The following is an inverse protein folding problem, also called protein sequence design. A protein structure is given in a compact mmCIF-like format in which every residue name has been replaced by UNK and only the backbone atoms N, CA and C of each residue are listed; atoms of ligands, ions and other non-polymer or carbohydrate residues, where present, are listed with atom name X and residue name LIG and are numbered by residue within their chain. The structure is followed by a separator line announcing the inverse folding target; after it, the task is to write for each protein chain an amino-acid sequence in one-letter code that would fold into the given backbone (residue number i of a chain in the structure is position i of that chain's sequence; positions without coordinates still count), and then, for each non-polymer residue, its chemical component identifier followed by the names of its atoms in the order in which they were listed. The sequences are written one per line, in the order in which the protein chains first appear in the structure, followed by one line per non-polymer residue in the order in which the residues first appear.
data_IF_383803268969
#
_entry.id   IF_383803268969
#
_cell.length_a   1.000
_cell.length_b   1.000
_cell.length_c   1.000
_cell.angle_alpha   90.00
_cell.angle_beta   90.00
_cell.angle_gamma   90.00
#
_symmetry.space_group_name_H-M   'P 1'
#
loop_
_entity.id
_entity.type
_entity.pdbx_description
1 polymer ?
#
# COMPACT_ATOMS: atom_id res chain seq x y z
N UNK A 1 17.38 13.95 4.26
CA UNK A 1 16.56 13.12 3.37
C UNK A 1 16.64 12.89 1.63
N UNK A 2 16.73 14.46 1.33
CA UNK A 2 17.63 14.21 -0.08
C UNK A 2 19.00 13.14 -0.31
N UNK A 3 19.33 13.72 0.42
CA UNK A 3 20.89 13.08 0.48
C UNK A 3 20.81 11.51 0.32
N UNK A 4 19.91 10.51 1.38
CA UNK A 4 19.99 9.49 1.15
C UNK A 4 19.19 8.76 0.03
N UNK A 5 18.62 9.57 -0.15
CA UNK A 5 17.57 9.01 -1.30
C UNK A 5 18.14 8.85 -2.93
N UNK A 6 19.41 10.18 -2.81
CA UNK A 6 20.05 10.63 -4.00
C UNK A 6 21.32 9.23 -3.85
N UNK A 7 21.53 9.06 -2.61
CA UNK A 7 22.32 7.62 -1.98
C UNK A 7 21.81 6.58 -2.82
N UNK A 8 20.82 6.21 -2.37
CA UNK A 8 19.65 5.10 -2.88
C UNK A 8 19.86 4.98 -4.25
N UNK A 9 19.56 6.21 -5.13
CA UNK A 9 19.54 6.31 -6.41
C UNK A 9 20.72 6.19 -7.32
N UNK A 10 21.55 6.71 -6.91
CA UNK A 10 23.02 5.82 -7.01
C UNK A 10 24.18 5.04 -6.92
N UNK A 11 23.02 3.99 -6.19
CA UNK A 11 23.87 3.13 -5.70
C UNK A 11 25.07 2.83 -5.06
N UNK A 12 25.14 4.10 -4.54
CA UNK A 12 26.44 4.67 -3.39
C UNK A 12 26.26 4.91 -2.22
N UNK A 13 27.27 4.03 -1.34
CA UNK A 13 27.51 3.49 -0.53
C UNK A 13 26.29 3.82 0.54
N UNK A 14 24.80 3.47 0.26
CA UNK A 14 23.48 2.65 0.66
C UNK A 14 24.10 1.30 1.06
N UNK A 15 23.32 1.07 2.24
CA UNK A 15 22.82 -0.15 3.20
C UNK A 15 21.71 -0.23 3.95
N UNK A 16 21.22 -1.79 4.26
CA UNK A 16 19.84 -1.84 4.70
C UNK A 16 19.79 -0.79 6.45
N UNK A 17 21.04 -1.01 6.61
CA UNK A 17 20.99 -0.44 8.22
C UNK A 17 21.33 1.13 8.32
N UNK A 18 22.33 1.89 7.52
CA UNK A 18 21.83 3.42 7.44
C UNK A 18 20.53 3.80 7.12
N UNK A 19 19.52 3.39 5.87
CA UNK A 19 17.77 3.10 5.84
C UNK A 19 17.36 3.00 7.62
N UNK A 20 17.28 1.74 7.76
CA UNK A 20 16.80 1.79 9.05
C UNK A 20 16.95 2.27 10.16
N UNK A 21 18.39 3.18 10.53
CA UNK A 21 18.96 3.74 11.28
C UNK A 21 18.06 5.55 11.44
N UNK A 22 17.80 5.51 10.03
CA UNK A 22 17.15 6.74 9.24
C UNK A 22 15.37 6.84 9.26
N UNK A 23 15.29 5.63 9.53
CA UNK A 23 13.69 5.01 9.43
C UNK A 23 13.15 4.67 10.29
N UNK A 24 11.66 4.19 10.59
CA UNK A 24 11.08 3.68 11.59
C UNK A 24 10.40 2.68 10.46
N UNK A 25 11.36 1.43 10.64
CA UNK A 25 11.12 0.30 9.38
C UNK A 25 9.61 -0.34 9.82
N UNK A 26 9.22 -0.46 11.53
CA UNK A 26 7.73 -1.09 11.38
C UNK A 26 6.50 -0.04 10.31
N UNK A 27 7.00 1.50 10.60
CA UNK A 27 5.89 2.11 9.55
C UNK A 27 6.21 2.02 8.57
N UNK A 28 7.18 1.79 7.84
CA UNK A 28 7.85 1.60 6.68
C UNK A 28 7.02 0.27 6.13
N UNK A 29 7.31 -0.83 6.69
CA UNK A 29 6.33 -1.76 6.11
C UNK A 29 5.36 -1.90 6.10
N UNK A 30 4.40 -1.67 7.46
CA UNK A 30 2.80 -1.10 7.24
C UNK A 30 1.99 -0.40 5.81
N UNK A 31 3.17 0.91 5.83
CA UNK A 31 2.94 1.49 4.91
C UNK A 31 3.05 1.14 3.68
N UNK A 32 3.66 0.15 3.25
CA UNK A 32 4.04 -0.56 2.14
C UNK A 32 2.83 -1.59 1.66
N UNK A 33 2.83 -2.42 2.66
CA UNK A 33 1.89 -3.36 3.18
C UNK A 33 0.41 -2.85 2.40
N UNK A 34 0.37 -1.71 2.82
CA UNK A 34 -1.16 -1.29 2.51
C UNK A 34 -1.29 -0.37 1.34
N UNK A 35 -0.36 0.58 0.59
CA UNK A 35 -0.26 0.97 -0.16
C UNK A 35 -0.26 -0.54 -1.06
N UNK A 36 0.37 -1.55 -1.54
CA UNK A 36 0.65 -2.76 -2.49
C UNK A 36 -0.60 -3.38 -2.04
N UNK A 37 -1.39 -3.48 -1.01
CA UNK A 37 -2.27 -4.19 -0.96
C UNK A 37 -3.83 -3.86 -1.68
N UNK A 38 -3.89 -2.30 -0.53
CA UNK A 38 -5.12 -1.97 -1.79
C UNK A 38 -5.14 -1.12 -3.06
N UNK A 39 -3.88 -1.90 -3.63
CA UNK A 39 -3.89 -0.82 -4.68
C UNK A 39 -3.42 0.63 -5.06
N UNK A 40 -3.04 1.23 -4.67
CA UNK A 40 -2.94 2.59 -5.12
C UNK A 40 -2.08 2.93 -5.96
N UNK A 41 -2.91 2.92 -6.99
CA UNK A 41 -2.11 3.56 -8.32
C UNK A 41 -1.63 4.95 -8.55
N UNK A 42 -1.63 5.85 -7.70
CA UNK A 42 -0.92 7.42 -8.11
C UNK A 42 0.15 7.10 -6.70
N UNK A 43 0.43 5.92 -5.81
CA UNK A 43 2.16 5.96 -5.44
C UNK A 43 2.54 4.30 -6.33
N UNK A 44 3.65 4.87 -6.18
CA UNK A 44 4.87 5.13 -5.32
C UNK A 44 5.26 6.95 -6.06
N UNK A 45 4.21 7.59 -7.02
CA UNK A 45 4.31 8.87 -7.84
C UNK A 45 4.75 9.83 -7.03
N UNK A 46 3.22 9.46 -6.48
CA UNK A 46 3.07 10.45 -5.69
C UNK A 46 2.35 10.41 -4.44
N UNK A 47 1.99 11.26 -3.70
CA UNK A 47 1.48 10.58 -1.72
C UNK A 47 2.66 10.44 -0.84
N UNK A 48 3.57 10.47 -1.29
CA UNK A 48 5.03 10.06 -0.65
C UNK A 48 5.40 11.16 0.38
N UNK A 49 4.44 10.84 1.85
CA UNK A 49 5.42 11.70 2.75
C UNK A 49 6.00 11.10 4.33
N UNK A 50 6.48 11.80 4.50
CA UNK A 50 6.98 11.49 6.36
C UNK A 50 7.25 12.20 7.26
N UNK A 51 6.87 12.35 8.53
CA UNK A 51 7.44 12.53 9.49
C UNK A 51 7.85 12.40 10.42
N UNK A 52 8.50 13.17 11.48
CA UNK A 52 9.29 12.61 12.69
C UNK A 52 9.26 13.78 13.30
N UNK A 53 9.72 13.31 15.03
CA UNK A 53 9.69 14.50 15.62
C UNK A 53 10.55 15.51 15.42
N UNK A 54 10.25 16.53 16.15
CA UNK A 54 11.33 17.72 15.64
C UNK A 54 12.45 17.63 17.00
N UNK A 55 12.32 17.30 18.18
CA UNK A 55 13.17 17.29 19.06
C UNK A 55 13.92 15.66 19.21
N UNK A 56 14.94 15.87 19.52
CA UNK A 56 15.51 14.34 19.69
C UNK A 56 16.32 13.91 18.07
N UNK A 57 16.87 12.56 18.29
CA UNK A 57 17.04 11.62 16.81
C UNK A 57 16.23 10.62 16.64
N UNK A 58 14.85 11.31 16.15
CA UNK A 58 13.86 10.28 16.18
C UNK A 58 13.57 9.44 14.28
N UNK A 59 12.95 8.75 14.14
CA UNK A 59 13.09 8.01 12.92
C UNK A 59 12.04 8.54 12.26
N UNK A 60 12.05 8.88 11.43
CA UNK A 60 11.16 9.28 10.05
C UNK A 60 10.53 7.87 10.27
N UNK A 61 8.85 8.53 10.26
CA UNK A 61 7.92 7.38 9.88
C UNK A 61 6.88 8.28 8.62
N UNK A 62 6.31 6.85 8.12
CA UNK A 62 5.41 7.14 6.87
C UNK A 62 4.31 7.82 6.84
N UNK A 63 3.66 8.29 6.02
CA UNK A 63 2.22 8.91 6.35
C UNK A 63 1.42 8.41 4.81
N UNK A 64 0.18 7.49 5.49
CA UNK A 64 -0.66 7.11 4.89
C UNK A 64 -1.80 8.25 4.63
N UNK A 65 -1.70 8.30 2.58
CA UNK A 65 -2.80 9.37 2.59
C UNK A 65 -3.16 9.42 1.22
N UNK A 66 -4.53 9.79 1.18
CA UNK A 66 -4.95 10.00 -0.10
C UNK A 66 -5.25 8.32 -0.87
N UNK A 67 -5.75 7.67 -0.59
CA UNK A 67 -6.18 6.18 -0.99
C UNK A 67 -7.77 6.33 -2.01
N UNK A 68 -7.89 7.12 -2.41
CA UNK A 68 -8.69 7.41 -2.99
C UNK A 68 -8.51 6.35 -4.68
N UNK A 69 -7.42 6.68 -4.99
CA UNK A 69 -7.43 5.66 -6.43
C UNK A 69 -6.84 4.05 -6.03
N UNK A 70 -7.50 3.71 -4.98
CA UNK A 70 -7.36 2.64 -4.65
C UNK A 70 -8.43 1.57 -4.87
N UNK A 71 -7.86 -0.12 -4.89
CA UNK A 71 -9.13 -0.83 -4.91
C UNK A 71 -9.76 -1.26 -6.42
N UNK A 72 -8.92 -2.05 -7.13
CA UNK A 72 -9.02 -2.54 -8.34
C UNK A 72 -9.36 -3.83 -8.78
N UNK A 73 -8.91 -4.56 -9.67
CA UNK A 73 -8.50 -5.84 -9.96
C UNK A 73 -8.12 -6.71 -8.88
N UNK A 74 -8.65 -7.43 -7.88
CA UNK A 74 -7.82 -7.79 -6.79
C UNK A 74 -6.58 -9.10 -7.10
N UNK A 75 -6.15 -9.11 -8.74
CA UNK A 75 -5.31 -10.22 -8.89
C UNK A 75 -4.37 -9.52 -9.85
N UNK A 76 -4.41 -8.01 -9.55
CA UNK A 76 -3.78 -7.11 -9.86
C UNK A 76 -2.05 -6.90 -8.94
N UNK A 77 -1.08 -7.73 -9.74
CA UNK A 77 -0.04 -7.47 -9.43
C UNK A 77 0.51 -6.07 -9.10
N UNK A 78 0.73 -5.65 -7.72
CA UNK A 78 1.63 -4.01 -7.30
C UNK A 78 3.14 -4.40 -6.99
N UNK A 79 3.66 -5.89 -6.65
CA UNK A 79 5.02 -5.86 -7.06
C UNK A 79 5.61 -5.82 -8.02
N UNK A 80 4.85 -5.55 -9.53
CA UNK A 80 5.06 -5.52 -10.48
C UNK A 80 5.24 -4.17 -11.49
N UNK A 81 3.82 -3.80 -10.76
CA UNK A 81 3.58 -2.09 -11.14
C UNK A 81 5.33 -1.32 -10.10
N UNK A 82 5.25 -1.59 -9.05
CA UNK A 82 6.33 -0.86 -8.39
C UNK A 82 7.31 -1.02 -8.93
N UNK A 83 8.19 -1.98 -9.49
CA UNK A 83 9.18 -2.19 -10.23
C UNK A 83 9.30 -1.57 -11.42
N UNK A 84 8.24 -0.65 -12.16
CA UNK A 84 8.74 0.23 -13.04
C UNK A 84 9.45 0.91 -12.89
N UNK A 85 10.03 2.00 -13.67
CA UNK A 85 11.07 3.29 -13.35
C UNK A 85 9.99 4.59 -13.19
N UNK A 86 9.91 5.22 -11.73
CA UNK A 86 9.34 5.91 -11.12
C UNK A 86 10.05 7.13 -10.76
N UNK A 87 10.96 7.47 -11.74
CA UNK A 87 12.10 8.39 -11.63
C UNK A 87 11.42 9.61 -11.85
N UNK A 88 11.66 10.52 -11.36
CA UNK A 88 12.53 10.65 -9.72
C UNK A 88 11.71 10.66 -8.06
N UNK A 89 10.63 10.02 -8.91
CA UNK A 89 9.77 9.61 -7.02
C UNK A 89 10.34 9.12 -6.17
N UNK A 90 10.95 9.70 -5.16
CA UNK A 90 11.43 9.02 -3.66
C UNK A 90 10.81 8.43 -3.10
N UNK A 91 9.42 7.47 -3.61
CA UNK A 91 8.68 6.66 -3.09
C UNK A 91 9.28 5.37 -3.69
N UNK A 92 8.81 5.55 -4.97
CA UNK A 92 9.70 4.74 -6.42
C UNK A 92 10.89 4.05 -5.84
N UNK A 93 12.20 5.00 -5.34
CA UNK A 93 13.55 4.52 -5.37
C UNK A 93 13.24 3.63 -3.90
N UNK A 94 12.50 4.54 -2.87
CA UNK A 94 13.06 3.56 -1.36
C UNK A 94 12.43 2.50 -1.54
N UNK A 95 11.02 1.70 -2.49
CA UNK A 95 10.44 0.47 -2.42
C UNK A 95 11.13 -0.24 -3.28
N UNK A 96 11.97 -0.02 -4.36
CA UNK A 96 12.64 -0.96 -5.18
C UNK A 96 13.99 -1.11 -4.86
N UNK A 97 14.32 -0.17 -3.78
CA UNK A 97 15.65 -0.61 -3.22
C UNK A 97 15.03 -1.49 -1.93
N UNK A 98 14.08 -1.25 -1.14
CA UNK A 98 14.00 -2.07 0.28
C UNK A 98 13.36 -3.71 -0.06
N UNK A 99 12.60 -3.17 -1.34
CA UNK A 99 11.97 -5.11 -1.43
C UNK A 99 13.41 -5.80 -1.97
N UNK A 100 14.56 -5.51 -2.36
CA UNK A 100 15.62 -6.16 -2.87
C UNK A 100 16.64 -6.49 -1.43
N UNK A 101 16.33 -5.96 -0.11
CA UNK A 101 17.09 -6.68 0.79
C UNK A 101 16.60 -7.80 1.79
N UNK A 102 17.04 -8.75 1.88
CA UNK A 102 17.15 -10.01 2.61
C UNK A 102 16.11 -9.18 4.28
N UNK A 103 16.65 -8.64 4.62
CA UNK A 103 16.36 -8.05 6.05
C UNK A 103 14.86 -7.54 5.98
N UNK A 104 14.85 -7.20 4.97
CA UNK A 104 13.18 -6.11 4.69
C UNK A 104 12.31 -7.07 3.99
N UNK A 105 12.79 -7.94 3.39
CA UNK A 105 11.68 -8.98 2.92
C UNK A 105 11.46 -9.98 4.26
N UNK A 106 12.47 -10.34 5.26
CA UNK A 106 11.67 -11.11 6.27
C UNK A 106 10.72 -10.47 6.86
N UNK A 107 10.87 -8.89 7.12
CA UNK A 107 10.05 -8.20 8.15
C UNK A 107 8.49 -7.95 7.59
N UNK A 108 9.05 -7.60 6.19
CA UNK A 108 7.65 -7.32 5.31
C UNK A 108 6.63 -8.73 5.10
N UNK A 109 7.37 -10.03 4.92
CA UNK A 109 6.96 -11.08 5.09
C UNK A 109 6.13 -11.47 6.46
N UNK A 110 6.65 -11.41 6.91
CA UNK A 110 6.21 -11.40 8.48
C UNK A 110 5.01 -11.07 8.74
N UNK A 111 5.06 -9.49 8.25
CA UNK A 111 4.09 -8.82 8.79
C UNK A 111 2.59 -8.76 7.55
N UNK A 112 3.03 -8.99 6.50
CA UNK A 112 1.92 -9.44 5.61
C UNK A 112 1.14 -11.00 6.13
N UNK A 113 1.92 -11.78 6.33
CA UNK A 113 0.91 -13.16 7.08
C UNK A 113 0.10 -12.67 8.69
N UNK A 114 1.10 -12.00 9.43
CA UNK A 114 0.24 -11.88 10.37
C UNK A 114 -0.83 -10.86 9.85
N UNK A 115 -1.19 -10.17 8.98
CA UNK A 115 -2.22 -9.00 8.48
C UNK A 115 -3.21 -9.76 8.44
N UNK A 116 -2.65 -10.52 7.15
CA UNK A 116 -3.54 -11.68 6.38
C UNK A 116 -4.54 -12.22 7.29
N UNK A 117 -3.71 -12.70 8.61
CA UNK A 117 -4.63 -14.17 9.20
C UNK A 117 -5.60 -13.08 9.91
N UNK A 118 -5.17 -11.74 10.28
CA UNK A 118 -5.90 -10.75 10.71
C UNK A 118 -6.72 -9.90 10.17
N UNK A 119 -6.13 -8.42 10.43
CA UNK A 119 -6.99 -7.24 9.83
C UNK A 119 -7.24 -7.07 8.34
N UNK A 120 -6.39 -8.22 7.40
CA UNK A 120 -6.72 -8.03 5.95
C UNK A 120 -7.31 -9.30 5.49
N UNK A 121 -7.64 -10.12 6.81
CA UNK A 121 -8.28 -11.09 6.16
C UNK A 121 -9.69 -11.29 5.66
N UNK A 122 -10.07 -11.79 4.03
CA UNK A 122 -11.43 -12.13 3.59
C UNK A 122 -12.49 -11.24 4.66
N UNK A 123 -12.46 -12.30 6.01
CA UNK A 123 -13.44 -12.21 6.72
C UNK A 123 -13.22 -10.63 7.44
N UNK A 124 -12.49 -10.32 7.82
CA UNK A 124 -12.55 -8.86 8.68
C UNK A 124 -12.79 -7.94 7.29
N UNK A 125 -12.49 -8.16 6.60
CA UNK A 125 -12.49 -7.04 5.56
C UNK A 125 -13.82 -7.04 5.04
N UNK A 126 -14.96 -7.51 4.85
CA UNK A 126 -15.99 -8.44 4.63
C UNK A 126 -16.91 -7.90 5.65
N UNK A 127 -16.74 -7.90 6.71
CA UNK A 127 -17.14 -7.42 7.98
C UNK A 127 -17.34 -5.74 8.36
N UNK A 128 -15.90 -4.94 7.71
CA UNK A 128 -15.72 -3.82 7.67
C UNK A 128 -16.55 -3.40 6.94
N UNK A 129 -16.64 -4.09 5.82
CA UNK A 129 -17.54 -3.53 4.22
C UNK A 129 -18.86 -3.87 4.48
N UNK A 130 -19.46 -4.30 5.20
CA UNK A 130 -21.43 -4.37 5.79
C UNK A 130 -21.12 -3.61 6.83
N UNK A 131 -20.45 -2.76 7.71
CA UNK A 131 -20.15 -1.76 8.53
C UNK A 131 -20.54 -0.51 7.89
N UNK A 132 -19.33 -0.37 6.78
CA UNK A 132 -19.21 0.81 5.92
C UNK A 132 -20.96 1.17 4.81
N UNK A 133 -20.84 -0.35 4.65
CA UNK A 133 -22.56 -0.17 4.13
C UNK A 133 -23.65 0.58 5.21
N UNK A 134 -23.91 -0.23 5.98
CA UNK A 134 -24.78 0.15 6.90
C UNK A 134 -24.89 1.92 7.48
N UNK A 135 -23.23 2.53 7.48
CA UNK A 135 -23.25 3.48 7.57
C UNK A 135 -23.77 4.04 6.61
N UNK A 136 -23.10 4.35 5.29
CA UNK A 136 -23.30 5.19 4.10
C UNK A 136 -23.87 5.06 3.01
N UNK A 137 -25.03 3.73 3.00
CA UNK A 137 -26.29 3.72 2.06
C UNK A 137 -27.11 4.37 2.46
N UNK A 138 -27.83 4.97 3.43
CA UNK A 138 -28.71 5.63 3.96
C UNK A 138 -28.74 7.05 3.20
N UNK A 139 -27.17 7.60 2.98
CA UNK A 139 -27.17 9.23 2.96
C UNK A 139 -27.33 8.81 1.16
N UNK A 140 -26.65 8.19 0.84
CA UNK A 140 -26.16 7.94 -1.28
C UNK A 140 -27.08 8.93 -2.04
N UNK A 141 -28.76 8.36 -1.49
CA UNK A 141 -29.67 9.02 -2.92
C UNK A 141 -29.42 10.65 -2.52
N UNK A 142 -29.51 10.85 -1.18
CA UNK A 142 -29.67 12.59 -0.72
C UNK A 142 -28.10 13.05 -1.57
N UNK A 143 -27.08 12.40 -1.11
CA UNK A 143 -25.38 12.76 -1.62
C UNK A 143 -25.55 13.07 -3.09
N UNK A 144 -26.17 11.68 -4.37
CA UNK A 144 -26.01 12.15 -5.22
C UNK A 144 -27.46 13.10 -6.13
N UNK A 145 -28.13 13.16 -5.32
CA UNK A 145 -29.33 14.48 -5.90
C UNK A 145 -29.02 15.55 -5.31
N UNK A 146 -27.90 16.02 -4.25
CA UNK A 146 -27.20 16.97 -4.10
C UNK A 146 -26.20 17.96 -4.95
N UNK A 147 -25.25 16.09 -5.49
CA UNK A 147 -24.80 16.83 -6.48
C UNK A 147 -25.13 16.69 -8.30
N UNK A 148 -26.03 16.20 -8.29
CA UNK A 148 -26.60 16.35 -9.56
C UNK A 148 -26.55 15.10 -10.30
N UNK A 149 -25.69 14.28 -9.87
CA UNK A 149 -25.57 13.05 -10.41
C UNK A 149 -26.46 12.27 -10.61
N UNK A 150 -26.53 12.26 -12.06
CA UNK A 150 -27.58 10.95 -12.58
C UNK A 150 -27.27 9.66 -12.13
N UNK A 151 -28.09 8.56 -12.09
CA UNK A 151 -27.44 7.30 -11.84
C UNK A 151 -26.52 7.13 -10.78
N UNK A 152 -26.48 8.18 -9.92
CA UNK A 152 -25.59 7.96 -8.73
C UNK A 152 -25.93 6.70 -8.08
N UNK A 153 -26.62 6.22 -7.42
CA UNK A 153 -27.10 5.48 -6.86
C UNK A 153 -26.66 3.83 -7.99
N UNK A 154 -26.98 3.69 -8.85
CA UNK A 154 -26.35 2.63 -9.98
C UNK A 154 -24.90 2.71 -9.78
N UNK A 155 -24.13 3.81 -9.65
CA UNK A 155 -22.81 3.53 -9.82
C UNK A 155 -22.24 3.15 -8.43
N UNK A 156 -23.28 3.75 -7.38
CA UNK A 156 -22.29 3.17 -5.89
C UNK A 156 -22.98 1.69 -5.82
N UNK A 157 -23.84 1.12 -6.00
CA UNK A 157 -24.02 -0.30 -6.00
C UNK A 157 -23.08 -1.52 -6.92
N UNK A 158 -22.64 -0.64 -7.86
CA UNK A 158 -21.10 -1.64 -9.01
C UNK A 158 -20.08 -0.87 -8.53
N UNK A 159 -20.26 0.04 -7.65
CA UNK A 159 -18.34 -0.27 -6.63
C UNK A 159 -18.79 -0.70 -5.16
N UNK A 160 -19.55 -1.22 -4.58
CA UNK A 160 -19.65 -2.17 -3.64
C UNK A 160 -19.92 -3.57 -4.00
N UNK A 161 -20.18 -3.55 -5.27
CA UNK A 161 -19.45 -5.28 -6.00
C UNK A 161 -18.20 -5.19 -6.25
N UNK A 162 -17.75 -4.52 -6.73
CA UNK A 162 -16.23 -4.31 -6.87
C UNK A 162 -15.32 -4.59 -5.11
N UNK A 163 -16.20 -3.98 -4.71
CA UNK A 163 -15.25 -3.64 -3.18
C UNK A 163 -15.38 -5.01 -2.51
N UNK A 164 -16.38 -5.78 -2.46
CA UNK A 164 -17.18 -7.03 -1.76
C UNK A 164 -16.26 -7.92 -2.72
N UNK A 165 -15.99 -8.12 -3.98
CA UNK A 165 -14.87 -9.07 -4.83
C UNK A 165 -13.53 -9.02 -4.33
N UNK A 166 -12.99 -7.58 -3.95
CA UNK A 166 -11.82 -7.72 -3.74
C UNK A 166 -11.28 -7.87 -2.31
N UNK A 167 -12.53 -7.54 -1.26
CA UNK A 167 -12.31 -8.48 -0.32
C UNK A 167 -12.36 -9.43 -0.21
N UNK A 168 -13.08 -10.26 -1.05
CA UNK A 168 -12.93 -11.53 -0.89
C UNK A 168 -11.61 -12.63 -1.43
N UNK A 169 -11.30 -11.96 -2.32
CA UNK A 169 -10.20 -12.13 -3.71
C UNK A 169 -8.97 -11.60 -3.33
N UNK A 170 -8.60 -11.07 -2.61
CA UNK A 170 -7.47 -10.03 -3.02
C UNK A 170 -6.49 -10.54 -1.21
N UNK A 171 -6.62 -11.14 -0.66
CA UNK A 171 -5.93 -11.82 0.48
C UNK A 171 -4.88 -12.73 0.09
N UNK A 172 -5.55 -13.40 -1.01
CA UNK A 172 -5.55 -14.80 -1.04
C UNK A 172 -4.05 -14.45 -2.39
N UNK A 173 -4.90 -13.76 -3.72
CA UNK A 173 -4.07 -12.79 -4.79
C UNK A 173 -2.62 -12.51 -4.15
N UNK A 174 -2.98 -11.31 -2.93
CA UNK A 174 -1.88 -10.47 -2.44
C UNK A 174 -0.65 -11.50 -1.89
N UNK A 175 -0.96 -12.34 -1.16
CA UNK A 175 -0.02 -13.10 -0.92
C UNK A 175 0.90 -14.55 -1.69
N UNK A 176 0.10 -14.80 -3.11
CA UNK A 176 0.50 -14.97 -4.23
C UNK A 176 1.45 -14.59 -5.21
N UNK A 177 0.97 -13.14 -5.20
CA UNK A 177 1.95 -12.10 -5.75
C UNK A 177 3.54 -11.68 -5.37
N UNK A 178 3.42 -11.51 -3.58
CA UNK A 178 4.36 -11.45 -2.84
C UNK A 178 5.22 -12.82 -2.94
N UNK A 179 4.45 -13.97 -2.85
CA UNK A 179 5.78 -15.42 -2.73
C UNK A 179 6.07 -15.13 -4.05
N UNK A 180 5.70 -15.01 -5.00
CA UNK A 180 5.90 -14.80 -6.36
C UNK A 180 7.37 -14.26 -6.66
N UNK A 181 7.10 -12.68 -6.22
CA UNK A 181 8.53 -11.37 -6.63
C UNK A 181 9.38 -11.94 -5.72
N UNK A 182 9.32 -12.65 -4.03
CA UNK A 182 10.59 -12.63 -3.36
C UNK A 182 11.09 -14.05 -4.10
N UNK A 183 10.24 -14.83 -4.63
CA UNK A 183 11.00 -15.91 -5.30
C UNK A 183 11.94 -16.06 -6.33
N UNK A 184 11.10 -14.61 -7.32
CA UNK A 184 12.00 -13.97 -8.66
C UNK A 184 13.27 -13.62 -8.69
N UNK A 185 13.49 -13.10 -7.27
CA UNK A 185 14.68 -11.93 -6.59
C UNK A 185 15.71 -12.83 -6.27
N UNK A 186 15.60 -14.20 -5.54
CA UNK A 186 16.14 -14.40 -4.86
C UNK A 186 16.96 -15.70 -5.82
N UNK A 187 16.78 -15.42 -7.24
CA UNK A 187 17.37 -16.31 -7.98
C UNK A 187 18.51 -15.65 -9.08
N UNK A 188 18.35 -14.10 -8.83
CA UNK A 188 19.30 -13.44 -9.46
C UNK A 188 20.68 -13.12 -8.06
#
# INVERSE_FOLDING_TARGET
MNSLLLEIKKNQNTNYEKIAKKFNMSSIVDWFIIELFFQNNDWPCNNTFFWKKRKGNKPWNAVLIDMDACVGNPKFNMFDYVQRDWSPALGGELINYLLKQSEFEMLFTKRVNYLLENELSSENLMKNLVEFKKSFSPMVEEHYCRWGYKKGTKKYKKGLSVLEKFCLDRPENFKKNMNQYFKSISKL
#
